data_IF_389324388474
#
_entry.id   IF_389324388474
#
_cell.length_a   1.000
_cell.length_b   1.000
_cell.length_c   1.000
_cell.angle_alpha   90.00
_cell.angle_beta   90.00
_cell.angle_gamma   90.00
#
_symmetry.space_group_name_H-M   'P 1'
#
loop_
_entity.id
_entity.type
_entity.pdbx_description
1 polymer ?
#
# COMPACT_ATOMS: atom_id res chain seq x y z
N UNK A 1 24.66 -6.97 7.98
CA UNK A 1 23.45 -6.34 7.53
C UNK A 1 22.38 -6.44 8.44
N UNK A 2 21.82 -7.97 9.06
CA UNK A 2 20.80 -7.71 9.78
C UNK A 2 21.20 -6.97 11.01
N UNK A 3 22.32 -6.97 11.30
CA UNK A 3 22.77 -6.15 12.80
C UNK A 3 22.42 -4.93 13.20
N UNK A 4 22.04 -4.11 11.98
CA UNK A 4 21.56 -2.86 12.20
C UNK A 4 19.70 -2.50 12.37
N UNK A 5 18.92 -3.59 12.11
CA UNK A 5 17.77 -3.85 12.33
C UNK A 5 17.39 -4.56 14.04
N UNK A 6 16.10 -4.58 14.17
CA UNK A 6 15.94 -5.08 15.46
C UNK A 6 15.33 -6.60 14.91
N UNK A 7 15.00 -6.91 15.64
CA UNK A 7 14.72 -8.89 15.20
C UNK A 7 13.12 -9.05 14.63
N UNK A 8 12.70 -8.29 15.13
CA UNK A 8 11.01 -8.32 14.55
C UNK A 8 10.92 -7.80 12.91
N UNK A 9 12.11 -7.14 12.48
CA UNK A 9 12.10 -6.39 11.12
C UNK A 9 13.00 -7.51 10.16
N UNK A 10 13.82 -8.41 10.52
CA UNK A 10 14.41 -9.32 9.83
C UNK A 10 14.05 -10.30 8.68
N UNK A 11 12.63 -10.43 9.36
CA UNK A 11 12.06 -11.15 8.30
C UNK A 11 11.60 -10.14 7.02
N UNK A 12 11.13 -8.71 7.48
CA UNK A 12 10.92 -7.67 6.47
C UNK A 12 12.34 -7.65 5.48
N UNK A 13 13.17 -7.48 6.07
CA UNK A 13 14.48 -7.23 5.92
C UNK A 13 15.02 -8.28 4.30
N UNK A 14 14.71 -9.58 5.21
CA UNK A 14 14.63 -10.71 3.87
C UNK A 14 13.92 -10.51 2.46
N UNK A 15 12.34 -10.27 2.99
CA UNK A 15 11.86 -10.07 2.08
C UNK A 15 12.37 -9.39 0.99
N UNK A 16 12.60 -7.68 1.62
CA UNK A 16 13.04 -6.51 0.54
C UNK A 16 14.31 -7.38 -0.11
N UNK A 17 15.15 -7.80 0.44
CA UNK A 17 16.28 -8.49 -0.60
C UNK A 17 15.41 -9.37 -1.65
N UNK A 18 14.58 -10.36 -1.28
CA UNK A 18 14.39 -10.93 -2.45
C UNK A 18 13.44 -10.49 -3.36
N UNK A 19 12.32 -9.34 -3.07
CA UNK A 19 12.31 -8.19 -4.00
C UNK A 19 13.97 -7.87 -4.87
N UNK A 20 14.70 -7.10 -4.26
CA UNK A 20 15.63 -6.65 -5.07
C UNK A 20 15.86 -7.21 -6.31
N UNK A 21 16.55 -8.69 -5.43
CA UNK A 21 17.18 -9.85 -6.28
C UNK A 21 16.38 -10.09 -7.68
N UNK A 22 14.35 -10.22 -7.38
CA UNK A 22 13.92 -10.55 -8.45
C UNK A 22 13.96 -9.83 -9.54
N UNK A 23 13.48 -8.38 -9.14
CA UNK A 23 13.70 -6.84 -9.89
C UNK A 23 14.69 -6.97 -10.95
N UNK A 24 16.44 -7.53 -9.97
CA UNK A 24 17.58 -7.66 -10.80
C UNK A 24 17.70 -8.93 -11.83
N UNK A 25 16.92 -10.00 -11.36
CA UNK A 25 17.51 -10.64 -12.21
C UNK A 25 16.29 -10.71 -13.54
N UNK A 26 14.58 -10.51 -12.49
CA UNK A 26 14.05 -10.19 -13.82
C UNK A 26 13.44 -9.94 -14.62
N UNK A 27 13.98 -8.36 -14.30
CA UNK A 27 14.25 -7.65 -15.17
C UNK A 27 12.49 -6.71 -15.12
N UNK A 28 12.00 -7.04 -14.20
CA UNK A 28 10.23 -7.18 -14.02
C UNK A 28 9.97 -6.21 -13.04
N UNK A 29 8.83 -4.93 -13.24
CA UNK A 29 8.46 -4.53 -12.26
C UNK A 29 7.57 -4.95 -11.10
N UNK A 30 7.89 -4.85 -9.63
CA UNK A 30 7.38 -5.72 -8.73
C UNK A 30 6.60 -4.77 -7.71
N UNK A 31 5.38 -5.28 -6.87
CA UNK A 31 4.72 -3.91 -6.43
C UNK A 31 4.75 -4.89 -5.33
N UNK A 32 4.32 -4.05 -3.78
CA UNK A 32 4.08 -4.64 -2.53
C UNK A 32 2.93 -4.43 -2.07
N UNK A 33 2.17 -4.73 -1.38
CA UNK A 33 1.40 -4.42 -0.25
C UNK A 33 1.42 -2.62 0.14
N UNK A 34 0.50 -2.27 0.91
CA UNK A 34 0.91 -0.75 1.49
C UNK A 34 1.81 -1.57 2.89
N UNK A 35 3.00 -0.35 2.95
CA UNK A 35 4.12 -0.71 3.97
C UNK A 35 3.28 0.38 5.11
N UNK A 36 3.90 -0.05 5.85
CA UNK A 36 3.85 0.90 7.33
C UNK A 36 5.16 2.09 6.36
N UNK A 37 5.52 3.73 7.37
CA UNK A 37 6.52 4.54 7.28
C UNK A 37 7.75 3.75 7.49
N UNK A 38 7.86 2.78 8.67
CA UNK A 38 9.12 2.18 8.98
C UNK A 38 9.66 1.07 8.27
N UNK A 39 8.17 0.06 7.25
CA UNK A 39 8.75 -0.95 6.23
C UNK A 39 9.40 0.05 5.00
N UNK A 40 8.88 1.14 4.55
CA UNK A 40 8.98 2.77 3.55
C UNK A 40 10.54 2.76 3.49
N UNK A 41 11.20 2.87 4.69
CA UNK A 41 11.90 3.36 4.83
C UNK A 41 13.26 2.37 4.79
N UNK A 42 12.92 1.08 5.36
CA UNK A 42 13.59 -0.22 5.22
C UNK A 42 13.98 -0.86 3.49
N UNK A 43 12.93 -0.59 2.74
CA UNK A 43 12.60 -0.64 1.20
C UNK A 43 13.52 0.25 0.80
N UNK A 44 13.72 1.24 0.81
CA UNK A 44 14.34 2.38 0.78
C UNK A 44 15.76 2.13 0.90
N UNK A 45 16.63 1.35 1.93
CA UNK A 45 17.81 1.80 2.80
C UNK A 45 18.17 0.27 1.57
N UNK A 46 17.71 -0.48 1.57
CA UNK A 46 17.97 -1.76 0.77
C UNK A 46 17.98 -2.14 -0.91
N UNK A 47 16.67 -1.39 -1.47
CA UNK A 47 17.30 -0.84 -2.89
C UNK A 47 18.37 0.56 -2.67
N UNK A 48 18.89 1.26 -1.96
CA UNK A 48 19.77 2.14 -1.97
C UNK A 48 21.33 1.35 -2.20
N UNK A 49 21.43 0.06 -1.79
CA UNK A 49 22.81 -0.51 -1.85
C UNK A 49 22.92 -1.51 -3.61
N UNK A 50 21.71 -1.08 -4.02
CA UNK A 50 22.17 -1.95 -5.42
C UNK A 50 21.84 -0.79 -6.22
N UNK A 51 22.25 -0.47 -7.33
CA UNK A 51 22.50 0.63 -8.39
C UNK A 51 21.63 0.37 -9.63
N UNK A 52 21.01 -1.31 -9.83
CA UNK A 52 20.12 -1.33 -10.94
C UNK A 52 18.69 -1.52 -10.97
N UNK A 53 18.45 -1.59 -9.55
CA UNK A 53 16.82 -1.54 -9.11
C UNK A 53 16.68 -0.03 -8.07
N UNK A 54 15.64 0.53 -8.59
CA UNK A 54 15.24 1.95 -8.19
C UNK A 54 14.19 1.47 -7.47
N UNK A 55 13.32 2.19 -6.87
CA UNK A 55 11.92 2.12 -6.08
C UNK A 55 11.32 3.74 -5.81
N UNK A 56 10.05 3.53 -6.59
CA UNK A 56 9.01 4.62 -5.86
C UNK A 56 8.27 4.46 -5.19
N UNK A 57 7.34 4.79 -4.65
CA UNK A 57 6.03 5.03 -3.61
C UNK A 57 5.04 5.60 -3.81
N UNK A 58 3.67 5.16 -3.94
CA UNK A 58 2.49 5.53 -4.42
C UNK A 58 1.42 4.58 -3.03
N UNK A 59 0.66 5.98 -2.93
CA UNK A 59 0.21 6.06 -1.98
C UNK A 59 -1.66 6.21 -2.20
N UNK A 60 -2.19 6.78 -3.18
CA UNK A 60 -2.90 7.03 -3.86
C UNK A 60 -3.82 8.65 -3.36
N UNK A 61 -3.42 9.35 -2.05
CA UNK A 61 -3.32 10.52 -1.60
C UNK A 61 -2.04 11.45 -1.36
N UNK A 62 -1.80 12.75 -2.30
CA UNK A 62 -0.86 13.09 -1.93
C UNK A 62 0.16 13.27 -0.76
N UNK A 63 -0.44 12.90 0.30
CA UNK A 63 -0.11 12.99 1.64
C UNK A 63 0.06 11.77 2.47
N UNK A 64 -0.24 10.89 1.92
CA UNK A 64 -0.65 8.86 2.72
C UNK A 64 0.93 8.89 2.81
N UNK A 65 0.24 8.46 4.14
CA UNK A 65 1.22 7.91 5.13
C UNK A 65 1.70 6.26 5.20
N UNK A 66 0.56 5.41 4.76
CA UNK A 66 1.03 4.20 4.06
C UNK A 66 0.72 4.16 2.31
N UNK A 67 2.20 3.65 2.00
CA UNK A 67 2.81 3.31 0.20
C UNK A 67 2.65 2.25 0.16
N UNK A 68 2.55 1.79 -1.14
CA UNK A 68 3.06 0.66 -1.57
C UNK A 68 4.28 0.90 -2.13
N UNK A 69 5.47 0.29 -2.35
CA UNK A 69 6.98 0.30 -3.23
C UNK A 69 6.86 -0.13 -4.66
N UNK A 70 7.33 0.05 -5.28
CA UNK A 70 6.80 -0.18 -6.82
C UNK A 70 8.65 -0.13 -6.82
N UNK A 71 9.34 -1.39 -7.53
CA UNK A 71 10.39 -1.85 -7.71
C UNK A 71 10.45 -2.47 -8.99
N UNK A 72 11.68 -1.31 -9.61
CA UNK A 72 11.86 -1.63 -11.17
C UNK A 72 13.31 -1.26 -11.33
N UNK A 73 13.67 -2.35 -12.80
CA UNK A 73 15.13 -1.52 -13.39
C UNK A 73 15.21 -0.15 -13.06
N UNK A 74 16.72 0.05 -13.10
CA UNK A 74 17.15 1.82 -13.40
C UNK A 74 16.68 2.41 -14.57
N UNK A 75 17.07 1.60 -15.96
CA UNK A 75 16.76 1.86 -17.10
C UNK A 75 15.14 2.73 -17.35
N UNK A 76 14.19 1.46 -16.30
CA UNK A 76 12.68 2.03 -16.88
C UNK A 76 12.47 3.05 -15.99
N UNK A 77 11.33 3.83 -16.70
CA UNK A 77 10.82 5.27 -16.08
C UNK A 77 9.57 4.88 -16.08
N UNK A 78 8.38 4.73 -14.82
CA UNK A 78 7.32 4.96 -14.36
C UNK A 78 6.84 5.89 -14.77
N UNK A 79 5.92 6.05 -15.88
CA UNK A 79 4.80 6.86 -16.56
C UNK A 79 4.05 7.61 -15.88
N UNK A 80 3.25 6.46 -15.01
CA UNK A 80 2.01 6.79 -14.54
C UNK A 80 2.10 5.79 -13.01
N UNK A 81 2.04 6.16 -11.82
CA UNK A 81 2.15 5.53 -10.44
C UNK A 81 0.64 5.59 -10.03
N UNK A 82 0.10 6.07 -10.27
CA UNK A 82 -1.22 5.91 -9.70
C UNK A 82 -1.93 4.94 -10.39
N UNK A 83 -1.43 4.21 -11.63
CA UNK A 83 -1.85 2.72 -11.71
C UNK A 83 -1.70 1.71 -10.60
N UNK A 84 -0.80 1.31 -9.66
CA UNK A 84 -1.05 1.14 -8.89
C UNK A 84 -1.77 0.99 -7.76
N UNK A 85 -2.11 2.43 -7.51
CA UNK A 85 -3.73 2.28 -6.17
C UNK A 85 -4.54 2.99 -6.76
N UNK A 86 -5.93 2.26 -6.32
CA UNK A 86 -7.63 2.31 -6.60
C UNK A 86 -7.65 3.09 -5.44
N UNK A 87 -8.25 4.42 -5.72
CA UNK A 87 -9.01 5.25 -4.89
C UNK A 87 -10.25 5.12 -4.76
N UNK A 88 -11.36 4.61 -3.53
CA UNK A 88 -12.50 4.89 -3.99
C UNK A 88 -13.43 5.62 -2.91
N UNK A 89 -14.79 6.20 -2.94
CA UNK A 89 -15.19 7.16 -2.37
C UNK A 89 -16.60 6.59 -1.61
N UNK A 90 -16.34 5.87 -0.16
CA UNK A 90 -17.39 4.99 -0.03
C UNK A 90 -19.27 6.52 -0.13
N UNK A 91 -19.74 6.42 -0.26
CA UNK A 91 -21.38 6.61 -0.53
C UNK A 91 -22.17 6.13 0.74
N UNK A 92 -22.44 6.95 1.54
CA UNK A 92 -23.44 6.53 2.53
C UNK A 92 -24.35 7.91 2.69
N UNK A 93 -25.14 7.40 3.44
CA UNK A 93 -26.07 8.43 4.17
C UNK A 93 -26.35 9.05 5.12
N UNK A 94 -25.24 10.33 5.22
CA UNK A 94 -24.37 11.36 5.90
C UNK A 94 -25.82 11.71 6.92
N UNK A 95 -27.07 11.81 6.43
CA UNK A 95 -28.21 12.68 7.50
C UNK A 95 -28.47 11.85 8.43
N UNK A 96 -28.40 10.46 8.20
CA UNK A 96 -28.62 9.20 9.08
C UNK A 96 -27.44 8.85 10.25
N UNK A 97 -26.02 8.34 9.64
CA UNK A 97 -25.23 7.96 10.34
C UNK A 97 -24.15 8.79 9.68
N UNK A 98 -23.16 9.08 11.14
CA UNK A 98 -21.49 9.27 10.66
C UNK A 98 -21.20 8.32 10.97
N UNK A 99 -19.63 7.82 10.10
CA UNK A 99 -19.03 6.78 10.02
C UNK A 99 -17.72 7.12 10.22
N UNK A 100 -17.19 6.19 11.54
CA UNK A 100 -15.76 6.56 12.03
C UNK A 100 -14.78 5.85 11.19
N UNK A 101 -13.62 5.81 11.14
CA UNK A 101 -12.34 4.89 10.55
C UNK A 101 -12.83 3.60 11.71
N UNK A 102 -12.90 2.89 12.93
CA UNK A 102 -13.49 2.00 14.06
C UNK A 102 -14.15 0.92 12.23
N UNK A 103 -14.85 1.59 12.62
CA UNK A 103 -16.00 1.05 11.84
C UNK A 103 -15.71 0.24 10.31
N UNK A 104 -15.11 1.34 9.61
CA UNK A 104 -14.75 0.73 8.18
C UNK A 104 -13.54 -0.50 8.34
N UNK A 105 -13.19 -0.11 9.03
CA UNK A 105 -11.78 -0.82 9.40
C UNK A 105 -12.37 -2.35 10.09
N UNK A 106 -12.65 -2.21 10.75
CA UNK A 106 -13.94 -3.23 11.34
C UNK A 106 -14.65 -4.18 10.00
N UNK A 107 -15.67 -3.45 8.96
CA UNK A 107 -15.66 -3.63 8.02
C UNK A 107 -14.96 -4.97 6.72
N UNK A 108 -14.02 -4.21 6.53
CA UNK A 108 -12.82 -4.49 6.06
C UNK A 108 -12.13 -5.95 6.62
N UNK A 109 -12.04 -5.61 7.76
CA UNK A 109 -11.62 -7.42 8.59
C UNK A 109 -12.68 -8.65 8.65
N UNK A 110 -14.03 -7.87 8.88
CA UNK A 110 -15.56 -9.01 8.41
C UNK A 110 -15.19 -9.58 7.29
N UNK A 111 -14.70 -9.20 5.92
CA UNK A 111 -14.84 -9.51 5.13
C UNK A 111 -13.16 -10.41 4.50
N UNK A 112 -12.58 -10.63 5.70
CA UNK A 112 -10.95 -11.03 5.78
C UNK A 112 -10.49 -10.54 4.83
N UNK A 113 -10.51 -9.11 4.28
CA UNK A 113 -9.49 -8.27 3.73
C UNK A 113 -8.42 -8.06 4.87
N UNK A 114 -7.00 -8.63 4.12
CA UNK A 114 -5.99 -7.88 4.56
C UNK A 114 -5.52 -6.87 4.70
N UNK A 115 -5.45 -5.82 6.02
CA UNK A 115 -5.17 -4.55 6.15
C UNK A 115 -4.29 -3.87 5.70
N UNK A 116 -3.33 -4.47 5.35
CA UNK A 116 -2.13 -4.59 4.14
C UNK A 116 -2.57 -4.23 2.51
N UNK A 117 -3.70 -4.54 2.12
CA UNK A 117 -4.36 -4.24 0.96
C UNK A 117 -5.14 -3.30 0.75
N UNK A 118 -5.40 -2.16 2.04
CA UNK A 118 -5.63 -1.19 2.16
C UNK A 118 -4.47 -0.18 2.88
N UNK A 119 -4.72 1.11 2.21
CA UNK A 119 -3.77 2.43 1.96
C UNK A 119 -4.45 2.73 3.36
N UNK A 120 -4.24 4.51 3.55
CA UNK A 120 -5.12 5.56 3.90
C UNK A 120 -6.46 5.42 4.05
N UNK A 121 -7.20 5.44 4.66
CA UNK A 121 -8.66 6.20 4.88
C UNK A 121 -8.70 7.43 5.44
N UNK A 122 -8.98 8.41 4.57
CA UNK A 122 -9.16 10.04 5.20
C UNK A 122 -10.84 10.18 5.08
N UNK A 123 -11.35 10.63 5.89
CA UNK A 123 -12.71 11.38 6.92
C UNK A 123 -12.46 12.37 6.47
N UNK A 124 -13.05 13.40 5.54
CA UNK A 124 -12.66 15.09 5.25
C UNK A 124 -13.86 15.45 6.22
N UNK A 125 -13.93 16.72 6.62
CA UNK A 125 -14.41 16.93 7.83
C UNK A 125 -16.29 17.44 7.21
N UNK A 126 -16.41 17.53 6.11
CA UNK A 126 -17.99 17.17 5.66
C UNK A 126 -18.18 15.89 5.68
N UNK A 127 -18.11 15.08 5.93
CA UNK A 127 -18.27 13.52 5.90
C UNK A 127 -17.66 12.77 4.81
N UNK A 128 -17.41 13.34 3.99
CA UNK A 128 -16.90 12.87 2.35
C UNK A 128 -15.80 10.99 3.21
N UNK A 129 -15.96 9.92 2.46
CA UNK A 129 -14.64 9.07 3.00
C UNK A 129 -14.32 8.87 2.02
N UNK A 130 -12.66 8.74 1.64
CA UNK A 130 -12.42 7.77 0.90
C UNK A 130 -11.29 6.91 1.28
N UNK A 131 -10.60 5.63 0.49
CA UNK A 131 -9.88 5.12 1.07
C UNK A 131 -9.04 4.30 -0.23
N UNK A 132 -7.82 4.00 -0.17
CA UNK A 132 -6.49 3.52 -1.01
C UNK A 132 -6.74 2.40 -1.14
N UNK A 133 -6.50 1.27 -2.34
CA UNK A 133 -6.74 -0.26 -2.17
C UNK A 133 -5.61 -0.17 -3.19
N UNK A 134 -5.17 -1.71 -3.26
CA UNK A 134 -3.75 -2.25 -4.13
C UNK A 134 -4.95 -2.68 -5.35
N UNK A 135 -4.25 -2.10 -6.79
CA UNK A 135 -5.23 -2.24 -8.11
C UNK A 135 -5.32 -3.42 -7.94
N UNK A 136 -4.99 -4.44 -7.95
CA UNK A 136 -4.70 -6.01 -7.96
C UNK A 136 -6.20 -6.69 -7.29
N UNK A 137 -6.64 -6.17 -6.18
CA UNK A 137 -7.35 -6.18 -5.47
C UNK A 137 -8.91 -5.77 -5.39
N UNK A 138 -8.99 -4.51 -6.68
CA UNK A 138 -9.76 -3.37 -6.77
C UNK A 138 -10.91 -4.09 -7.56
N UNK A 139 -11.20 -4.86 -7.89
CA UNK A 139 -12.92 -5.89 -8.54
C UNK A 139 -13.28 -6.74 -6.98
N UNK A 140 -12.36 -7.21 -6.61
CA UNK A 140 -13.06 -7.96 -5.52
C UNK A 140 -13.70 -7.38 -4.05
N UNK A 141 -12.80 -5.82 -4.10
CA UNK A 141 -13.82 -4.86 -3.12
C UNK A 141 -14.72 -4.48 -3.70
N UNK A 142 -14.38 -4.17 -4.97
CA UNK A 142 -16.06 -3.78 -4.90
C UNK A 142 -16.95 -4.99 -5.41
N UNK A 143 -16.64 -6.10 -5.54
CA UNK A 143 -17.79 -6.87 -5.26
C UNK A 143 -18.28 -7.21 -4.05
N UNK A 144 -17.63 -7.03 -2.79
CA UNK A 144 -17.79 -7.83 -1.30
C UNK A 144 -17.85 -6.50 -0.38
N UNK A 145 -17.52 -5.19 -0.71
CA UNK A 145 -18.26 -3.86 -0.07
C UNK A 145 -18.62 -3.33 -0.18
N UNK A 146 -19.74 -3.70 0.22
CA UNK A 146 -21.51 -2.96 0.28
C UNK A 146 -21.46 -2.30 1.69
N UNK A 147 -21.61 -2.93 3.06
CA UNK A 147 -21.89 -2.58 4.06
C UNK A 147 -20.65 -2.10 5.29
N UNK A 148 -21.24 -0.85 5.78
CA UNK A 148 -20.22 -0.72 7.15
C UNK A 148 -20.91 -0.94 8.40
N UNK A 149 -20.98 -1.17 9.08
CA UNK A 149 -21.57 -1.74 10.62
C UNK A 149 -22.28 -3.13 10.25
#
# INVERSE_FOLDING_TARGET
MLEHFNKHEHQFVLKVSDWVNQVYYSHKIKTTKFLTLREQEIVQMLVNQNSEVRVSFEGGFQKAERKRAILYPDYLKLNNLSQYVKGYEIEYNQKLVTLKHPQILGSLTALNIDRSLIGDIVILSNGRIYLAICEEFSEFFLQHFHKVG
#
